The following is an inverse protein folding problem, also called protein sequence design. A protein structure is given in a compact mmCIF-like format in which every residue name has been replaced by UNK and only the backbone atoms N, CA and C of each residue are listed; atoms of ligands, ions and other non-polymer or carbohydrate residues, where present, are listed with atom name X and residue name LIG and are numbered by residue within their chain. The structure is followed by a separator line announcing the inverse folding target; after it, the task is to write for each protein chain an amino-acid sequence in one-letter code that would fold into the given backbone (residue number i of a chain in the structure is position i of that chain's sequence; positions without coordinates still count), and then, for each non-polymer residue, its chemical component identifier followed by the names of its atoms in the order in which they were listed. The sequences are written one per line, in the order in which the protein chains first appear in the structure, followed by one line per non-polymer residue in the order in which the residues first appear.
data_IF_182076416682
#
_entry.id   IF_182076416682
#
_cell.length_a   1.000
_cell.length_b   1.000
_cell.length_c   1.000
_cell.angle_alpha   90.00
_cell.angle_beta   90.00
_cell.angle_gamma   90.00
#
_symmetry.space_group_name_H-M   'P 1'
#
loop_
_entity.id
_entity.type
_entity.pdbx_description
1 polymer ?
#
# COMPACT_ATOMS: atom_id res chain seq x y z
N UNK A 1 -28.57 10.38 0.30
CA UNK A 1 -28.11 10.53 -0.78
C UNK A 1 -27.42 9.45 -0.95
N UNK A 2 -27.53 8.87 -2.06
CA UNK A 2 -26.54 7.75 -2.55
C UNK A 2 -25.35 8.67 -2.88
N UNK A 3 -24.24 8.29 -2.42
CA UNK A 3 -22.74 8.34 -2.59
C UNK A 3 -22.64 7.51 -3.81
N UNK A 4 -22.21 8.33 -5.29
CA UNK A 4 -21.69 8.06 -6.25
C UNK A 4 -20.29 7.17 -5.76
N UNK A 5 -20.50 5.60 -6.18
CA UNK A 5 -19.20 4.65 -5.88
C UNK A 5 -18.29 5.14 -7.20
N UNK A 6 -17.35 5.77 -6.84
CA UNK A 6 -16.46 6.22 -7.83
C UNK A 6 -15.37 5.29 -7.70
N UNK A 7 -14.67 4.16 -9.57
CA UNK A 7 -13.83 3.45 -9.77
C UNK A 7 -12.50 3.50 -8.84
N UNK A 8 -12.03 2.90 -8.65
CA UNK A 8 -11.02 2.61 -8.25
C UNK A 8 -9.98 1.83 -9.08
N UNK A 9 -9.13 1.65 -9.24
CA UNK A 9 -7.78 1.25 -10.59
C UNK A 9 -6.82 0.74 -9.92
N UNK A 10 -5.84 -0.11 -9.97
CA UNK A 10 -4.59 -0.40 -9.48
C UNK A 10 -3.35 -0.46 -10.96
N UNK A 11 -2.40 0.56 -9.95
CA UNK A 11 -1.68 0.77 -11.05
C UNK A 11 -0.11 0.71 -10.17
N UNK A 12 0.87 0.23 -11.17
CA UNK A 12 2.39 -0.11 -10.30
C UNK A 12 3.01 1.11 -10.37
N UNK A 13 2.70 2.11 -11.03
CA UNK A 13 3.48 3.48 -11.33
C UNK A 13 1.87 4.78 -11.30
N UNK A 14 2.62 5.56 -10.79
CA UNK A 14 1.87 6.77 -11.35
C UNK A 14 2.17 8.29 -11.65
N UNK A 15 2.08 8.61 -12.56
CA UNK A 15 2.56 10.22 -13.37
C UNK A 15 3.04 11.24 -12.35
N UNK A 16 4.24 11.61 -12.69
CA UNK A 16 5.07 12.72 -11.69
C UNK A 16 3.96 13.55 -10.97
N UNK A 17 2.75 14.12 -11.73
CA UNK A 17 2.29 15.38 -11.24
C UNK A 17 1.63 14.67 -9.73
N UNK A 18 1.40 13.67 -9.46
CA UNK A 18 0.81 13.01 -8.56
C UNK A 18 2.06 13.01 -7.40
N UNK A 19 3.25 13.43 -7.51
CA UNK A 19 4.33 13.44 -6.25
C UNK A 19 3.85 13.77 -4.79
N UNK A 20 3.11 14.83 -4.75
CA UNK A 20 3.03 15.52 -3.89
C UNK A 20 1.48 14.77 -3.05
N UNK A 21 0.81 14.46 -3.97
CA UNK A 21 -0.40 13.55 -3.14
C UNK A 21 0.09 12.26 -2.77
N UNK A 22 0.81 11.50 -3.25
CA UNK A 22 1.43 10.23 -2.56
C UNK A 22 3.03 10.43 -1.43
N UNK A 23 3.03 11.99 -1.35
CA UNK A 23 3.96 12.81 -0.32
C UNK A 23 2.76 12.32 0.92
N UNK A 24 1.95 12.99 0.37
CA UNK A 24 1.03 13.67 2.09
C UNK A 24 0.53 11.87 2.18
N UNK A 25 -0.16 11.40 1.40
CA UNK A 25 -0.34 10.12 1.68
C UNK A 25 0.60 9.27 2.47
N UNK A 26 1.84 8.86 2.03
CA UNK A 26 2.91 8.25 2.83
C UNK A 26 3.36 8.41 4.12
N UNK A 27 3.74 9.89 3.81
CA UNK A 27 4.38 10.29 5.24
C UNK A 27 3.35 11.09 6.56
N UNK A 28 2.20 11.81 5.65
CA UNK A 28 1.47 12.83 6.46
C UNK A 28 -0.17 12.17 6.38
N UNK A 29 -0.17 11.25 6.25
CA UNK A 29 -1.16 10.28 7.05
C UNK A 29 -1.53 10.12 8.26
N UNK A 30 -2.27 11.04 9.58
CA UNK A 30 -2.59 10.93 10.40
C UNK A 30 -2.77 9.62 11.12
N UNK A 31 -3.34 8.41 10.78
CA UNK A 31 -3.67 7.49 11.04
C UNK A 31 -2.22 6.93 10.96
N UNK A 32 -1.17 7.06 10.65
CA UNK A 32 0.34 5.84 10.80
C UNK A 32 0.63 5.72 12.56
N UNK A 33 0.24 6.62 12.98
CA UNK A 33 0.37 6.41 14.94
C UNK A 33 -0.14 4.95 15.32
N UNK A 34 -1.00 4.73 14.62
CA UNK A 34 -1.64 3.08 14.82
C UNK A 34 -0.76 1.79 14.70
N UNK A 35 0.39 2.45 13.68
CA UNK A 35 1.13 1.11 13.32
C UNK A 35 2.49 1.31 13.62
N UNK A 36 3.01 2.57 14.36
CA UNK A 36 4.47 3.39 14.14
C UNK A 36 5.41 1.99 14.17
N UNK A 37 5.23 0.49 15.46
CA UNK A 37 6.27 -0.23 15.56
C UNK A 37 6.02 -0.55 14.42
N UNK A 38 5.47 -1.09 13.44
CA UNK A 38 5.74 -1.96 12.10
C UNK A 38 6.11 -0.89 11.04
N UNK A 39 6.24 0.28 11.50
CA UNK A 39 7.03 1.38 11.00
C UNK A 39 8.54 1.59 11.03
N UNK A 40 8.60 1.46 11.96
CA UNK A 40 10.06 1.41 12.83
C UNK A 40 10.84 -0.08 12.29
N UNK A 41 10.20 -1.29 12.35
CA UNK A 41 10.43 -2.58 12.15
C UNK A 41 10.48 -2.58 10.73
N UNK A 42 9.73 -1.73 9.90
CA UNK A 42 10.44 -1.80 8.66
C UNK A 42 11.39 -1.06 7.85
N UNK A 43 11.81 0.30 8.72
CA UNK A 43 13.16 0.84 8.55
C UNK A 43 13.93 0.68 8.62
N UNK A 44 14.08 -0.12 10.06
CA UNK A 44 15.30 -0.89 10.60
C UNK A 44 15.42 -1.81 9.95
N UNK A 45 14.86 -3.13 9.14
CA UNK A 45 15.23 -4.41 8.35
C UNK A 45 15.19 -3.91 6.60
N UNK A 46 14.65 -2.69 5.77
CA UNK A 46 14.72 -2.53 4.35
C UNK A 46 15.27 -1.15 4.35
N UNK A 47 15.25 -0.49 5.35
CA UNK A 47 15.43 1.04 4.76
C UNK A 47 14.52 1.66 4.98
N UNK A 48 14.44 3.43 5.09
CA UNK A 48 13.49 4.55 4.84
C UNK A 48 12.48 4.14 3.55
N UNK A 49 10.87 4.46 3.53
CA UNK A 49 10.51 4.58 1.92
C UNK A 49 10.84 5.62 1.22
N UNK A 50 10.78 5.94 0.19
CA UNK A 50 11.52 6.85 -0.89
C UNK A 50 10.48 7.06 -1.73
N UNK A 51 10.24 8.25 -2.33
CA UNK A 51 9.71 8.76 -3.59
C UNK A 51 10.57 8.99 -4.64
N UNK A 52 10.72 8.38 -5.57
CA UNK A 52 11.58 8.38 -6.83
C UNK A 52 11.01 8.72 -8.35
N UNK A 53 11.34 10.20 -8.56
CA UNK A 53 10.66 10.40 -9.97
C UNK A 53 11.67 9.26 -11.15
N UNK A 54 10.87 8.21 -12.05
CA UNK A 54 11.48 8.28 -13.27
C UNK A 54 11.31 8.81 -14.24
N UNK A 55 11.46 9.47 -14.74
CA UNK A 55 11.16 10.43 -15.98
C UNK A 55 9.79 10.91 -15.92
N UNK A 56 8.71 10.10 -16.31
CA UNK A 56 7.53 10.81 -15.86
C UNK A 56 6.60 10.54 -15.11
N UNK A 57 7.19 9.52 -14.33
CA UNK A 57 6.64 9.04 -13.16
C UNK A 57 7.30 8.80 -11.93
N UNK A 58 6.59 8.34 -11.02
CA UNK A 58 6.79 8.40 -9.44
C UNK A 58 6.24 6.91 -8.91
N UNK A 59 7.33 6.60 -7.92
CA UNK A 59 7.32 5.17 -7.84
C UNK A 59 7.71 5.31 -6.28
N UNK A 60 7.60 4.43 -5.28
CA UNK A 60 8.41 4.10 -4.24
C UNK A 60 9.12 3.42 -4.08
N UNK A 61 10.30 3.85 -3.83
CA UNK A 61 11.41 2.32 -3.05
C UNK A 61 11.67 2.31 -1.53
N UNK A 62 12.20 1.43 -1.36
CA UNK A 62 13.10 1.64 0.23
C UNK A 62 14.83 1.46 0.46
N UNK A 63 15.32 2.54 1.38
CA UNK A 63 17.12 2.11 0.89
C UNK A 63 17.92 1.52 0.97
N UNK A 64 17.29 0.18 1.30
CA UNK A 64 18.01 -0.94 1.49
C UNK A 64 18.00 -1.50 -0.01
N UNK A 65 19.17 -3.11 -0.22
CA UNK A 65 19.58 -3.65 -1.14
C UNK A 65 18.10 -3.95 -1.86
N UNK A 66 17.28 -4.75 -1.16
CA UNK A 66 15.78 -5.16 -1.23
C UNK A 66 15.45 -4.22 -2.17
N UNK A 67 14.92 -4.24 -3.59
CA UNK A 67 13.60 -3.95 -4.86
C UNK A 67 12.39 -3.71 -4.03
N UNK A 68 11.75 -3.00 -3.73
CA UNK A 68 10.68 -2.68 -3.30
C UNK A 68 9.61 -2.44 -4.46
N UNK A 69 8.34 -3.48 -4.29
CA UNK A 69 7.41 -2.94 -5.46
C UNK A 69 6.15 -2.59 -4.97
N UNK A 70 5.49 -1.53 -5.47
CA UNK A 70 4.42 -0.94 -5.11
C UNK A 70 3.12 -1.16 -6.01
N UNK A 71 1.93 -1.21 -5.40
CA UNK A 71 0.61 -0.87 -5.80
C UNK A 71 0.37 0.50 -5.91
N UNK A 72 -0.32 1.23 -6.31
CA UNK A 72 -1.68 2.22 -6.11
C UNK A 72 -2.83 2.25 -6.21
N UNK A 73 -3.28 2.64 -5.35
CA UNK A 73 -5.23 2.65 -5.71
C UNK A 73 -5.22 4.02 -6.21
N UNK A 74 -5.99 4.20 -7.10
CA UNK A 74 -6.47 5.59 -7.92
C UNK A 74 -7.86 5.87 -8.69
N UNK A 75 -8.56 6.79 -7.61
CA UNK A 75 -9.86 7.06 -7.66
C UNK A 75 -9.84 7.59 -9.26
N UNK A 76 -11.07 7.57 -9.52
CA UNK A 76 -11.30 8.47 -11.23
C UNK A 76 -12.88 8.95 -10.47
N UNK A 77 -12.17 10.27 -11.34
CA UNK A 77 -14.05 11.03 -11.21
C UNK A 77 -13.59 11.64 -12.57
N UNK A 78 -14.03 11.66 -13.60
CA UNK A 78 -14.34 11.87 -15.49
C UNK A 78 -12.91 11.55 -15.69
N UNK A 79 -11.96 13.35 -15.92
CA UNK A 79 -10.87 13.17 -16.37
C UNK A 79 -9.98 13.28 -15.03
N UNK A 80 -10.28 13.17 -13.93
CA UNK A 80 -9.69 13.67 -12.73
C UNK A 80 -9.32 12.75 -11.87
N UNK A 81 -7.94 12.44 -11.59
CA UNK A 81 -7.44 11.01 -10.93
C UNK A 81 -7.14 11.29 -9.13
N UNK A 82 -7.00 10.79 -8.58
CA UNK A 82 -6.17 10.60 -7.40
C UNK A 82 -5.85 9.45 -6.41
N UNK A 83 -4.77 9.46 -6.34
CA UNK A 83 -3.94 7.87 -5.39
C UNK A 83 -4.83 8.50 -4.19
N UNK A 84 -5.35 7.11 -3.89
CA UNK A 84 -6.19 7.00 -2.42
C UNK A 84 -5.37 5.81 -1.59
N UNK A 85 -4.75 5.54 -1.92
CA UNK A 85 -3.69 4.27 -1.05
C UNK A 85 -2.58 3.48 -1.89
N UNK A 86 -2.07 3.15 -0.92
CA UNK A 86 -0.44 2.43 -1.28
C UNK A 86 -0.46 1.14 -0.81
N UNK A 87 0.24 -0.07 -1.11
CA UNK A 87 0.80 -1.11 -0.75
C UNK A 87 2.01 -1.13 -1.70
N UNK A 88 3.14 -1.23 -0.50
CA UNK A 88 4.05 -1.32 -0.64
C UNK A 88 5.16 -2.96 -0.09
N UNK A 89 5.83 -3.34 -0.86
CA UNK A 89 5.84 -5.11 -0.48
C UNK A 89 6.93 -4.98 -1.00
N UNK A 90 7.99 -6.03 -0.82
CA UNK A 90 9.32 -6.69 -1.72
C UNK A 90 9.02 -8.52 -1.15
N UNK A 91 9.94 -8.91 -2.30
CA UNK A 91 10.35 -10.25 -2.25
C UNK A 91 11.27 -10.24 -1.72
N UNK A 92 11.56 -10.98 -0.47
CA UNK A 92 12.62 -10.93 0.24
C UNK A 92 12.96 -12.57 0.41
N UNK A 93 12.46 -13.50 -0.08
CA UNK A 93 12.63 -14.67 -0.15
C UNK A 93 12.22 -14.93 -1.76
N UNK A 94 12.66 -16.80 -1.85
CA UNK A 94 11.86 -17.37 -2.73
C UNK A 94 10.67 -17.56 -2.83
N UNK A 95 10.25 -18.00 -1.36
CA UNK A 95 8.64 -18.56 -0.53
C UNK A 95 7.85 -17.25 -0.56
N UNK A 96 8.44 -16.39 -0.55
CA UNK A 96 7.56 -15.13 0.22
C UNK A 96 7.67 -13.89 -0.57
N UNK A 97 6.43 -13.33 -0.34
CA UNK A 97 6.17 -11.68 -0.43
C UNK A 97 5.98 -11.20 0.75
N UNK A 98 7.04 -9.78 1.30
CA UNK A 98 5.96 -9.47 2.34
C UNK A 98 6.15 -8.10 2.37
N UNK A 99 4.87 -7.53 2.76
CA UNK A 99 3.95 -6.31 2.58
C UNK A 99 4.76 -5.28 3.91
N UNK A 100 5.39 -4.30 3.31
CA UNK A 100 6.10 -3.44 4.05
C UNK A 100 5.52 -2.20 4.41
N UNK A 101 4.43 -2.05 3.31
CA UNK A 101 3.12 -0.75 4.39
C UNK A 101 2.10 -0.52 3.69
N UNK A 102 1.30 -0.08 3.87
CA UNK A 102 -0.24 -0.66 3.69
C UNK A 102 -0.81 0.44 3.75
N UNK A 103 -1.36 2.05 3.25
CA UNK A 103 -1.91 3.04 3.56
C UNK A 103 -3.05 3.21 2.49
N UNK A 104 -4.22 4.08 3.52
CA UNK A 104 -5.20 4.26 2.47
C UNK A 104 -5.02 5.83 3.32
N UNK A 105 -6.32 6.83 1.71
CA UNK A 105 -6.46 7.83 2.38
C UNK A 105 -7.42 7.93 3.68
N UNK A 106 -7.48 8.81 4.73
CA UNK A 106 -8.19 8.50 5.47
C UNK A 106 -9.85 8.64 5.50
N UNK A 107 -9.83 8.94 4.34
CA UNK A 107 -11.46 8.97 3.92
C UNK A 107 -11.97 7.49 3.85
N UNK A 108 -11.06 6.62 3.24
CA UNK A 108 -11.13 5.02 3.34
C UNK A 108 -10.61 4.21 4.32
N UNK A 109 -10.36 5.12 5.29
CA UNK A 109 -9.94 4.02 6.24
C UNK A 109 -10.88 3.89 7.53
N UNK A 110 -10.82 2.77 8.65
CA UNK A 110 -11.57 2.56 9.05
C UNK A 110 -12.31 3.37 10.14
N UNK A 111 -13.27 3.60 10.03
CA UNK A 111 -13.95 4.66 10.65
C UNK A 111 -13.84 6.69 10.15
N UNK A 112 -13.21 6.47 8.82
CA UNK A 112 -13.61 7.50 7.84
C UNK A 112 -14.60 7.34 7.19
N UNK A 113 -15.47 8.22 6.14
CA UNK A 113 -16.41 8.71 5.58
C UNK A 113 -16.68 7.77 4.65
N UNK A 114 -15.72 7.38 4.00
CA UNK A 114 -15.73 6.14 2.78
C UNK A 114 -15.59 4.58 3.72
N UNK A 115 -15.40 4.25 4.58
CA UNK A 115 -14.59 3.05 4.74
C UNK A 115 -15.33 2.34 4.64
N UNK A 116 -17.09 1.94 4.54
CA UNK A 116 -17.88 0.94 3.92
C UNK A 116 -17.48 1.08 2.58
N UNK A 117 -16.98 1.82 1.67
CA UNK A 117 -17.30 1.46 0.29
C UNK A 117 -15.53 1.08 -0.36
N UNK A 118 -16.13 0.01 -0.87
CA UNK A 118 -15.35 -0.75 -1.93
C UNK A 118 -14.06 -1.50 -1.15
N UNK A 119 -13.81 -1.78 0.62
CA UNK A 119 -12.97 -2.43 1.19
C UNK A 119 -11.40 -1.73 0.85
N UNK A 120 -11.02 -0.36 0.58
CA UNK A 120 -10.13 -0.49 -0.14
C UNK A 120 -8.57 -1.30 0.38
N UNK A 121 -8.68 -0.94 1.54
CA UNK A 121 -7.13 -1.85 2.27
C UNK A 121 -7.44 -3.22 1.36
N UNK A 122 -8.41 -3.84 1.81
CA UNK A 122 -8.83 -5.44 1.59
C UNK A 122 -8.16 -5.90 -0.05
N UNK A 123 -8.79 -5.08 -0.51
CA UNK A 123 -8.27 -5.16 -2.22
C UNK A 123 -6.90 -4.58 -2.69
N UNK A 124 -6.27 -3.82 -1.87
CA UNK A 124 -4.62 -3.89 -2.40
C UNK A 124 -4.05 -4.80 -1.70
N UNK A 125 -4.51 -5.52 -0.62
CA UNK A 125 -4.15 -6.79 -0.25
C UNK A 125 -4.33 -8.09 -1.01
N UNK A 126 -5.52 -7.94 -1.85
CA UNK A 126 -6.05 -8.95 -2.68
C UNK A 126 -5.26 -8.60 -3.89
N UNK A 127 -5.12 -7.52 -4.53
CA UNK A 127 -3.94 -7.17 -5.50
C UNK A 127 -2.45 -7.74 -5.40
N UNK A 128 -1.97 -7.46 -4.51
CA UNK A 128 -0.41 -8.39 -4.06
C UNK A 128 -1.04 -9.72 -3.83
N UNK A 129 -1.92 -10.38 -3.21
CA UNK A 129 -1.81 -11.86 -3.50
C UNK A 129 -2.26 -12.19 -5.24
N UNK A 130 -2.78 -11.20 -5.59
CA UNK A 130 -3.12 -11.82 -7.37
C UNK A 130 -1.47 -11.83 -7.95
N UNK A 131 -0.37 -11.15 -7.30
CA UNK A 131 0.54 -10.72 -8.10
C UNK A 131 1.43 -11.78 -7.56
N UNK A 132 1.32 -12.70 -6.06
CA UNK A 132 1.71 -13.67 -5.87
C UNK A 132 1.35 -15.14 -6.11
N UNK A 133 0.35 -15.20 -6.45
CA UNK A 133 -0.41 -16.47 -7.36
C UNK A 133 0.03 -16.21 -8.71
N UNK A 134 0.98 -15.49 -9.33
CA UNK A 134 1.46 -15.54 -10.87
C UNK A 134 2.78 -15.46 -11.09
N UNK A 135 3.46 -15.19 -9.66
CA UNK A 135 4.92 -15.49 -8.82
C UNK A 135 5.60 -16.53 -9.04
N UNK A 136 6.45 -17.33 -9.47
CA UNK A 136 7.11 -18.80 -9.46
C UNK A 136 7.59 -18.48 -8.25
N UNK A 137 7.74 -19.61 -7.11
CA UNK A 137 7.70 -20.47 -6.25
C UNK A 137 7.39 -19.60 -4.63
N UNK A 138 6.10 -18.55 -5.17
CA UNK A 138 5.89 -17.86 -4.00
C UNK A 138 4.48 -18.55 -3.34
N UNK A 139 4.57 -18.89 -1.82
CA UNK A 139 3.61 -19.51 -0.87
C UNK A 139 2.82 -18.67 -0.14
N UNK A 140 3.88 -17.68 0.19
CA UNK A 140 2.85 -17.07 1.28
C UNK A 140 3.19 -14.96 1.21
N UNK A 141 2.35 -14.64 1.80
CA UNK A 141 2.07 -13.07 1.49
C UNK A 141 2.11 -13.02 3.32
N UNK A 142 3.32 -12.30 3.57
CA UNK A 142 3.33 -12.10 5.25
C UNK A 142 2.97 -10.39 5.16
N UNK A 143 2.36 -9.85 6.21
CA UNK A 143 2.15 -8.29 6.75
C UNK A 143 2.78 -8.00 7.71
N UNK A 144 4.07 -7.07 7.81
CA UNK A 144 5.29 -6.90 8.60
C UNK A 144 4.26 -6.22 10.15
N UNK A 145 3.44 -5.32 9.88
CA UNK A 145 2.58 -4.58 10.74
C UNK A 145 1.70 -5.30 11.51
N UNK A 146 1.52 -6.98 11.16
CA UNK A 146 0.62 -7.40 12.08
C UNK A 146 1.15 -8.92 13.28
N UNK A 147 2.33 -8.21 13.84
CA UNK A 147 3.39 -8.90 14.10
C UNK A 147 2.56 -9.02 15.95
N UNK A 148 2.00 -7.61 16.67
CA UNK A 148 1.54 -7.17 17.22
C UNK A 148 0.17 -8.11 17.84
N UNK A 149 -0.40 -8.46 16.80
CA UNK A 149 -2.08 -9.15 16.93
C UNK A 149 -1.44 -10.68 16.78
N UNK A 150 -1.91 -11.11 18.49
CA UNK A 150 -2.05 -12.71 18.47
C UNK A 150 -3.14 -13.15 17.54
N UNK A 151 -2.23 -13.80 16.30
CA UNK A 151 -3.52 -14.68 15.21
C UNK A 151 -4.06 -15.40 16.18
N UNK A 152 -5.25 -15.36 16.15
CA UNK A 152 -6.62 -15.82 16.36
C UNK A 152 -6.57 -17.00 15.97
N UNK A 153 -6.42 -18.10 17.26
CA UNK A 153 -5.93 -19.55 16.71
C UNK A 153 -7.26 -19.63 16.33
N UNK A 154 -7.64 -19.78 15.00
CA UNK A 154 -9.13 -20.44 14.39
C UNK A 154 -8.54 -22.16 15.12
N UNK A 155 -9.87 -22.14 15.97
CA UNK A 155 -10.20 -23.94 16.29
C UNK A 155 -10.93 -24.06 15.72
#
# INVERSE_FOLDING_TARGET
MAAITRPVMFVSSLPAEYYHQLEVLLFFNGRQHRVRKGIETAINRYGAPEIVSEGKTVRVQVGGETHAQCLFAVEREGKDSRPVGVILYVRDSFERITVLHLVVAEAYAVGGPRAGYNNLALRLVQAVKRVARRTTGIRHVELLYSQDRPRAAFA
#
